data_IF_942096236384
#
_entry.id   IF_942096236384
#
_cell.length_a   1.000
_cell.length_b   1.000
_cell.length_c   1.000
_cell.angle_alpha   90.00
_cell.angle_beta   90.00
_cell.angle_gamma   90.00
#
_symmetry.space_group_name_H-M   'P 1'
#
loop_
_entity.id
_entity.type
_entity.pdbx_description
1 polymer ?
#
# COMPACT_ATOMS: atom_id res chain seq x y z
N UNK A 1 46.82 -20.35 59.78
CA UNK A 1 47.67 -20.86 58.38
C UNK A 1 46.41 -20.41 56.96
N UNK A 2 45.28 -21.56 57.18
CA UNK A 2 44.74 -21.67 56.48
C UNK A 2 43.53 -20.53 56.16
N UNK A 3 43.00 -20.10 57.15
CA UNK A 3 42.30 -18.51 57.36
C UNK A 3 42.89 -17.47 56.34
N UNK A 4 44.49 -17.21 56.72
CA UNK A 4 44.87 -15.91 55.85
C UNK A 4 44.89 -16.38 55.01
N UNK A 5 45.10 -17.51 54.11
CA UNK A 5 45.50 -17.58 52.50
C UNK A 5 44.04 -17.56 51.98
N UNK A 6 42.95 -17.89 52.63
CA UNK A 6 41.90 -17.45 51.96
C UNK A 6 41.24 -16.09 51.90
N UNK A 7 42.01 -14.62 52.64
CA UNK A 7 41.87 -13.76 53.12
C UNK A 7 42.78 -13.29 51.83
N UNK A 8 43.58 -13.89 51.49
CA UNK A 8 44.54 -13.09 50.19
C UNK A 8 43.94 -13.53 49.52
N UNK A 9 43.19 -14.97 49.04
CA UNK A 9 42.98 -15.33 47.49
C UNK A 9 41.93 -14.46 47.10
N UNK A 10 40.62 -13.97 48.07
CA UNK A 10 39.42 -13.02 48.33
C UNK A 10 40.31 -11.89 47.95
N UNK A 11 41.12 -11.27 48.38
CA UNK A 11 41.93 -9.79 48.05
C UNK A 11 42.18 -9.78 46.71
N UNK A 12 42.75 -10.87 46.38
CA UNK A 12 43.16 -10.86 44.50
C UNK A 12 41.97 -10.96 43.65
N UNK A 13 40.87 -11.48 43.77
CA UNK A 13 39.51 -11.65 43.54
C UNK A 13 38.29 -10.41 44.00
N UNK A 14 38.69 -9.73 44.79
CA UNK A 14 38.50 -8.50 44.18
C UNK A 14 38.56 -7.54 43.74
N UNK A 15 40.60 -7.51 43.74
CA UNK A 15 41.39 -6.28 42.86
C UNK A 15 40.88 -6.89 41.27
N UNK A 16 40.93 -8.29 41.21
CA UNK A 16 40.00 -8.59 39.17
C UNK A 16 39.38 -8.05 38.79
N UNK A 17 38.38 -8.03 40.27
CA UNK A 17 36.97 -7.12 39.51
C UNK A 17 37.00 -6.27 39.56
N UNK A 18 37.64 -5.52 40.27
CA UNK A 18 38.05 -3.70 40.25
C UNK A 18 38.94 -3.88 38.81
N UNK A 19 39.74 -4.36 38.40
CA UNK A 19 39.99 -3.93 37.24
C UNK A 19 39.16 -4.36 35.82
N UNK A 20 38.82 -5.17 36.26
CA UNK A 20 37.52 -5.69 35.38
C UNK A 20 36.37 -4.38 35.12
N UNK A 21 36.23 -4.31 35.89
CA UNK A 21 34.71 -3.12 36.36
C UNK A 21 35.37 -1.80 35.53
N UNK A 22 36.53 -1.18 35.69
CA UNK A 22 37.53 -0.02 35.05
C UNK A 22 37.49 -0.09 34.16
N UNK A 23 37.66 -1.60 33.06
CA UNK A 23 37.78 -1.40 31.72
C UNK A 23 36.16 -1.37 31.30
N UNK A 24 35.12 -2.14 32.00
CA UNK A 24 33.84 -2.10 31.60
C UNK A 24 33.94 -0.26 31.40
N UNK A 25 33.81 0.60 32.32
CA UNK A 25 33.80 1.81 32.42
C UNK A 25 34.25 2.52 31.15
N UNK A 26 35.35 2.42 30.79
CA UNK A 26 35.96 2.94 29.48
C UNK A 26 35.17 2.39 28.43
N UNK A 27 34.92 1.25 28.10
CA UNK A 27 33.94 0.97 27.16
C UNK A 27 32.84 1.25 27.15
N UNK A 28 32.03 1.97 28.06
CA UNK A 28 30.70 2.29 28.02
C UNK A 28 30.66 3.73 27.97
N UNK A 29 31.66 4.11 28.19
CA UNK A 29 31.83 5.92 28.10
C UNK A 29 32.33 6.01 26.30
N UNK A 30 32.86 4.79 25.97
CA UNK A 30 33.44 5.05 24.30
C UNK A 30 32.03 4.79 23.61
N UNK A 31 31.41 3.92 24.10
CA UNK A 31 30.36 3.46 23.64
C UNK A 31 28.64 4.70 23.81
N UNK A 32 28.85 5.08 24.59
CA UNK A 32 28.10 6.64 25.13
C UNK A 32 28.66 7.90 24.23
N UNK A 33 29.58 8.06 23.74
CA UNK A 33 30.35 9.00 23.27
C UNK A 33 30.00 8.61 21.30
N UNK A 34 30.26 7.38 21.21
CA UNK A 34 29.92 6.83 19.68
C UNK A 34 27.91 7.30 19.56
N UNK A 35 26.86 7.00 20.60
CA UNK A 35 25.96 7.23 20.31
C UNK A 35 25.40 8.81 20.23
N UNK A 36 25.78 9.55 21.25
CA UNK A 36 26.23 11.64 21.01
C UNK A 36 25.95 11.48 19.93
N UNK A 37 27.19 10.82 18.85
CA UNK A 37 27.38 11.52 17.51
C UNK A 37 26.58 10.92 16.98
N UNK A 38 26.16 9.68 16.86
CA UNK A 38 24.79 9.32 15.85
C UNK A 38 23.76 9.96 16.34
N UNK A 39 23.47 10.50 17.29
CA UNK A 39 22.02 10.92 17.49
C UNK A 39 22.47 12.68 16.58
N UNK A 40 23.25 13.25 16.72
CA UNK A 40 23.89 14.29 16.05
C UNK A 40 23.64 13.99 14.53
N UNK A 41 24.19 12.68 13.97
CA UNK A 41 23.76 12.96 12.82
C UNK A 41 22.35 12.52 12.48
N UNK A 42 21.76 11.54 13.47
CA UNK A 42 20.02 11.63 12.81
C UNK A 42 19.52 12.78 12.91
N UNK A 43 19.84 13.93 13.89
CA UNK A 43 19.54 15.20 13.82
C UNK A 43 19.78 16.36 12.62
N UNK A 44 20.33 15.94 11.99
CA UNK A 44 21.12 16.32 10.64
C UNK A 44 20.25 16.08 9.96
N UNK A 45 19.84 14.81 9.81
CA UNK A 45 19.23 13.76 8.41
C UNK A 45 18.02 14.42 8.52
N UNK A 46 17.45 14.64 9.48
CA UNK A 46 15.74 14.69 9.75
C UNK A 46 15.66 16.17 9.36
N UNK A 47 16.45 17.31 9.99
CA UNK A 47 16.54 18.48 8.73
C UNK A 47 16.49 18.66 7.80
N UNK A 48 17.27 17.51 6.92
CA UNK A 48 17.35 17.82 5.80
C UNK A 48 16.32 17.04 5.24
N UNK A 49 15.48 16.33 5.63
CA UNK A 49 14.54 15.43 5.50
C UNK A 49 13.52 16.41 5.09
N UNK A 50 13.37 17.24 6.69
CA UNK A 50 12.02 18.21 6.77
C UNK A 50 12.16 19.35 5.31
N UNK A 51 13.17 19.99 5.09
CA UNK A 51 13.52 20.42 3.93
C UNK A 51 12.98 20.22 2.74
N UNK A 52 13.71 19.13 2.25
CA UNK A 52 13.12 18.00 0.93
C UNK A 52 11.34 18.07 1.13
N UNK A 53 10.66 17.97 2.03
CA UNK A 53 9.32 17.65 2.05
C UNK A 53 8.91 18.97 1.98
N UNK A 54 9.56 20.09 2.92
CA UNK A 54 8.41 21.54 2.66
C UNK A 54 8.73 21.86 1.05
N UNK A 55 9.91 21.78 0.97
CA UNK A 55 10.76 22.07 -0.80
C UNK A 55 9.71 21.03 -2.02
N UNK A 56 9.03 20.01 -1.63
CA UNK A 56 8.39 19.11 -2.45
C UNK A 56 7.10 19.66 -2.43
N UNK A 57 6.25 20.00 -1.07
CA UNK A 57 5.49 20.24 -1.10
C UNK A 57 4.73 21.91 -1.76
N UNK A 58 6.28 22.91 -1.84
CA UNK A 58 5.72 23.81 -2.24
C UNK A 58 5.65 23.60 -3.69
N UNK A 59 6.60 22.80 -4.68
CA UNK A 59 6.90 22.71 -6.29
C UNK A 59 5.17 21.90 -6.32
N UNK A 60 4.68 21.12 -5.40
CA UNK A 60 3.15 19.95 -5.30
C UNK A 60 2.36 21.33 -5.42
N UNK A 61 2.27 22.73 -4.62
CA UNK A 61 1.15 23.25 -4.58
C UNK A 61 1.34 24.36 -5.91
N UNK A 62 2.23 24.63 -6.43
CA UNK A 62 3.32 25.58 -7.77
C UNK A 62 2.42 24.24 -9.12
N UNK A 63 2.54 23.62 -8.97
CA UNK A 63 2.01 22.35 -10.37
C UNK A 63 0.27 22.39 -10.05
N UNK A 64 -0.18 22.57 -8.85
CA UNK A 64 -1.74 22.37 -8.32
C UNK A 64 -2.17 23.94 -8.93
N UNK A 65 -1.87 24.79 -8.93
CA UNK A 65 -1.73 26.72 -9.25
C UNK A 65 -2.03 26.42 -11.16
N UNK A 66 -0.85 25.75 -11.49
CA UNK A 66 -0.41 25.46 -13.17
C UNK A 66 -1.42 24.77 -13.96
N UNK A 67 -2.03 23.64 -12.88
CA UNK A 67 -2.89 22.49 -13.61
C UNK A 67 -4.39 23.67 -13.47
N UNK A 68 -4.32 24.59 -12.75
CA UNK A 68 -6.40 25.34 -12.31
C UNK A 68 -6.00 26.26 -13.85
N UNK A 69 -4.55 26.79 -13.51
CA UNK A 69 -4.34 27.72 -15.14
C UNK A 69 -4.41 27.47 -16.31
N UNK A 70 -4.33 25.42 -16.68
CA UNK A 70 -4.19 25.16 -17.75
C UNK A 70 -5.86 24.88 -17.78
N UNK A 71 -6.30 24.46 -16.97
CA UNK A 71 -8.12 24.33 -16.84
C UNK A 71 -8.69 25.57 -17.75
N UNK A 72 -8.03 26.74 -17.17
CA UNK A 72 -8.92 28.13 -17.41
C UNK A 72 -9.06 28.48 -18.89
N UNK A 73 -7.94 27.93 -19.84
CA UNK A 73 -7.81 27.89 -21.46
C UNK A 73 -9.14 27.33 -21.83
N UNK A 74 -10.00 27.74 -21.79
CA UNK A 74 -11.70 27.11 -22.47
C UNK A 74 -11.24 26.95 -24.06
N UNK A 75 -11.34 25.28 -24.05
CA UNK A 75 -11.65 24.99 -25.27
C UNK A 75 -12.56 25.19 -25.99
N UNK A 76 -12.83 26.00 -26.58
CA UNK A 76 -13.84 27.00 -27.53
C UNK A 76 -15.06 25.35 -27.78
N UNK A 77 -16.00 24.79 -26.91
CA UNK A 77 -17.18 23.95 -27.13
C UNK A 77 -17.75 23.99 -28.04
N UNK A 78 -17.71 23.63 -29.10
CA UNK A 78 -18.44 23.38 -30.26
C UNK A 78 -19.54 22.47 -29.37
N UNK A 79 -20.87 23.47 -29.96
CA UNK A 79 -21.96 22.39 -29.18
C UNK A 79 -22.35 21.06 -29.85
N UNK A 80 -22.36 20.32 -29.66
CA UNK A 80 -22.40 18.86 -29.81
C UNK A 80 -23.82 19.26 -30.75
N UNK A 81 -24.40 18.78 -31.92
CA UNK A 81 -25.57 19.06 -32.67
C UNK A 81 -26.49 17.73 -32.32
N UNK A 82 -28.17 17.75 -31.80
CA UNK A 82 -29.26 16.51 -31.38
C UNK A 82 -28.63 15.48 -32.10
N UNK A 83 -28.83 14.23 -31.02
CA UNK A 83 -28.55 13.01 -31.37
C UNK A 83 -29.00 12.16 -32.21
N UNK A 84 -28.10 11.55 -32.64
CA UNK A 84 -28.54 10.18 -34.04
C UNK A 84 -27.98 9.17 -33.26
N UNK A 85 -29.56 8.23 -33.10
CA UNK A 85 -29.53 6.96 -32.39
C UNK A 85 -29.19 5.43 -33.05
N UNK A 86 -27.82 5.70 -33.21
CA UNK A 86 -26.80 4.25 -33.93
C UNK A 86 -26.33 3.90 -32.43
N UNK A 87 -26.39 2.33 -31.99
CA UNK A 87 -25.90 1.99 -31.18
C UNK A 87 -24.70 1.29 -31.45
N UNK A 88 -23.81 2.36 -31.53
CA UNK A 88 -22.23 2.28 -31.42
C UNK A 88 -21.98 2.59 -29.83
N UNK A 89 -22.08 1.48 -29.41
CA UNK A 89 -21.24 1.93 -28.21
C UNK A 89 -20.48 3.09 -27.34
N UNK A 90 -20.81 3.66 -26.41
CA UNK A 90 -20.12 4.94 -25.64
C UNK A 90 -18.61 4.32 -25.64
N UNK A 91 -17.79 5.36 -26.95
CA UNK A 91 -16.59 4.67 -26.69
C UNK A 91 -15.98 5.72 -25.94
N UNK A 92 -15.22 4.68 -25.13
CA UNK A 92 -14.48 4.92 -23.78
C UNK A 92 -13.45 6.21 -24.42
N UNK A 93 -13.66 6.73 -25.72
CA UNK A 93 -12.86 7.83 -25.77
C UNK A 93 -13.38 9.37 -24.70
N UNK A 94 -13.76 8.78 -23.52
CA UNK A 94 -14.25 9.79 -22.27
C UNK A 94 -12.27 9.51 -21.54
N UNK A 95 -11.81 8.48 -21.93
CA UNK A 95 -10.66 8.19 -21.24
C UNK A 95 -9.24 9.39 -21.19
N UNK A 96 -9.36 10.50 -21.81
CA UNK A 96 -9.08 11.68 -21.68
C UNK A 96 -8.78 12.15 -20.10
N UNK A 97 -10.43 12.93 -19.76
CA UNK A 97 -10.79 13.78 -18.69
C UNK A 97 -11.35 13.06 -17.84
N UNK A 98 -11.68 11.56 -17.17
CA UNK A 98 -12.19 10.96 -16.55
C UNK A 98 -11.37 10.85 -15.14
N UNK A 99 -12.23 11.95 -13.99
CA UNK A 99 -11.14 10.84 -13.26
C UNK A 99 -11.13 10.08 -12.16
N UNK A 100 -10.06 9.42 -11.49
CA UNK A 100 -10.82 8.02 -10.64
C UNK A 100 -12.08 7.84 -10.17
N UNK A 101 -12.40 8.77 -9.64
CA UNK A 101 -13.90 8.28 -8.50
C UNK A 101 -15.12 8.29 -9.71
N UNK A 102 -14.94 9.16 -11.13
CA UNK A 102 -15.74 9.39 -12.15
C UNK A 102 -15.71 7.82 -12.66
N UNK A 103 -14.80 7.57 -13.46
CA UNK A 103 -14.52 6.14 -13.57
C UNK A 103 -15.11 4.61 -12.85
N UNK A 104 -14.94 4.80 -11.41
CA UNK A 104 -14.99 3.58 -10.39
C UNK A 104 -16.63 3.68 -10.72
N UNK A 105 -17.18 5.08 -10.10
CA UNK A 105 -19.15 4.96 -10.51
C UNK A 105 -19.71 4.68 -12.47
N UNK A 106 -18.95 5.67 -12.93
CA UNK A 106 -19.36 4.34 -13.85
C UNK A 106 -19.18 2.95 -14.67
N UNK A 107 -18.98 2.60 -13.88
CA UNK A 107 -18.37 0.97 -13.77
C UNK A 107 -19.60 0.20 -12.60
N UNK A 108 -19.45 0.88 -11.57
CA UNK A 108 -20.73 0.82 -10.39
C UNK A 108 -21.83 0.65 -11.52
N UNK A 109 -22.34 2.06 -12.20
CA UNK A 109 -23.58 1.83 -13.02
C UNK A 109 -24.13 0.68 -14.04
N UNK A 110 -22.76 0.57 -14.12
CA UNK A 110 -22.69 -0.78 -15.60
C UNK A 110 -22.56 -1.72 -14.85
N UNK A 111 -23.18 -2.46 -14.04
CA UNK A 111 -23.08 -3.39 -13.21
C UNK A 111 -23.16 -4.74 -14.01
N UNK A 112 -23.93 -4.74 -14.78
CA UNK A 112 -24.51 -6.03 -16.03
C UNK A 112 -23.66 -6.19 -16.50
N UNK A 113 -22.40 -5.33 -17.54
CA UNK A 113 -21.53 -5.86 -18.40
C UNK A 113 -19.80 -5.44 -17.93
N UNK A 114 -20.00 -5.71 -16.82
CA UNK A 114 -18.69 -5.07 -16.23
C UNK A 114 -17.89 -6.80 -16.94
N UNK A 115 -17.91 -7.73 -17.05
CA UNK A 115 -17.58 -8.66 -17.79
C UNK A 115 -16.83 -8.54 -19.44
N UNK A 116 -18.25 -8.03 -19.93
CA UNK A 116 -17.76 -7.46 -21.17
C UNK A 116 -16.71 -6.58 -21.62
N UNK A 117 -16.70 -5.37 -20.45
CA UNK A 117 -16.28 -4.58 -20.48
C UNK A 117 -14.33 -4.65 -20.37
N UNK A 118 -14.22 -5.92 -19.92
CA UNK A 118 -12.70 -5.74 -19.63
C UNK A 118 -11.43 -5.30 -20.68
N UNK A 119 -11.50 -5.68 -21.77
CA UNK A 119 -10.81 -5.12 -22.80
C UNK A 119 -10.82 -3.62 -22.94
N UNK A 120 -12.08 -3.13 -22.61
CA UNK A 120 -12.60 -1.73 -23.08
C UNK A 120 -12.12 -0.56 -21.90
N UNK A 121 -11.75 -1.56 -20.58
CA UNK A 121 -10.86 -0.80 -19.75
C UNK A 121 -9.87 -0.87 -19.63
N UNK A 122 -9.20 -2.03 -20.36
CA UNK A 122 -7.71 -2.06 -20.45
C UNK A 122 -7.72 -1.44 -21.65
N UNK A 123 -7.72 -0.71 -22.71
CA UNK A 123 -7.45 -0.25 -23.29
C UNK A 123 -7.35 1.84 -23.08
N UNK A 124 -8.65 1.75 -22.97
CA UNK A 124 -9.01 3.43 -21.42
C UNK A 124 -7.50 3.31 -20.95
N UNK A 125 -7.59 2.40 -19.75
CA UNK A 125 -6.17 2.92 -18.35
C UNK A 125 -4.74 2.72 -19.52
N UNK A 126 -4.62 1.89 -20.70
CA UNK A 126 -3.66 1.95 -21.66
C UNK A 126 -3.32 3.22 -21.79
N UNK A 127 -4.49 4.22 -22.21
CA UNK A 127 -4.13 5.48 -22.92
C UNK A 127 -4.10 6.50 -21.81
N UNK A 128 -4.20 5.96 -20.33
CA UNK A 128 -4.02 7.17 -19.85
C UNK A 128 -2.53 7.48 -19.33
N UNK A 129 -2.19 9.04 -18.98
CA UNK A 129 -0.93 8.95 -18.97
C UNK A 129 -0.31 8.69 -17.96
N UNK A 130 -0.69 8.53 -16.53
CA UNK A 130 -0.48 7.86 -15.28
C UNK A 130 -1.98 7.40 -14.78
N UNK A 131 -1.85 5.63 -15.40
CA UNK A 131 -2.67 4.83 -15.00
C UNK A 131 -2.67 4.43 -13.32
N UNK A 132 -1.52 4.09 -12.84
CA UNK A 132 -1.25 3.56 -11.69
C UNK A 132 -1.73 4.78 -10.85
N UNK A 133 -1.73 6.45 -11.07
CA UNK A 133 -2.26 7.08 -10.65
C UNK A 133 -4.27 7.05 -10.59
N UNK A 134 -4.58 6.79 -11.93
CA UNK A 134 -5.97 6.99 -12.10
C UNK A 134 -6.95 5.83 -11.18
N UNK A 135 -6.06 4.58 -11.25
CA UNK A 135 -7.10 3.92 -10.03
C UNK A 135 -6.50 4.12 -9.04
N UNK A 136 -5.46 4.51 -8.54
CA UNK A 136 -5.79 4.95 -6.97
C UNK A 136 -6.50 6.05 -6.38
N UNK A 137 -6.85 7.03 -7.50
CA UNK A 137 -7.94 7.83 -7.38
C UNK A 137 -9.22 7.39 -7.11
N UNK A 138 -9.29 6.40 -8.33
CA UNK A 138 -10.92 5.32 -8.05
C UNK A 138 -10.92 4.83 -6.55
N UNK A 139 -9.36 3.82 -5.83
CA UNK A 139 -9.43 3.34 -4.87
C UNK A 139 -10.05 4.07 -3.38
N UNK A 140 -9.75 5.24 -3.50
CA UNK A 140 -10.04 6.26 -2.94
C UNK A 140 -11.56 6.32 -2.45
N UNK A 141 -12.41 6.16 -3.03
CA UNK A 141 -13.91 6.21 -2.95
C UNK A 141 -14.42 4.76 -2.81
N UNK A 142 -13.51 3.92 -2.63
CA UNK A 142 -14.31 2.31 -2.68
C UNK A 142 -15.17 2.67 -0.90
N UNK A 143 -15.21 2.97 -0.21
CA UNK A 143 -15.45 2.92 1.47
C UNK A 143 -16.61 3.82 1.31
N UNK A 144 -16.85 4.84 0.79
CA UNK A 144 -17.49 5.83 0.13
C UNK A 144 -18.72 5.52 -0.20
N UNK A 145 -18.45 4.50 -1.31
CA UNK A 145 -19.27 4.18 -2.32
C UNK A 145 -19.95 2.63 -2.13
N UNK A 146 -18.86 1.78 -1.14
CA UNK A 146 -19.46 0.29 -0.47
C UNK A 146 -20.57 1.06 0.71
N UNK A 147 -20.20 1.98 1.53
CA UNK A 147 -21.39 2.28 2.55
C UNK A 147 -22.13 3.11 2.20
N UNK A 148 -22.42 3.12 0.81
CA UNK A 148 -23.87 3.83 0.32
C UNK A 148 -24.24 3.33 0.05
N UNK A 149 -26.21 3.50 0.66
CA UNK A 149 -27.07 2.98 0.11
C UNK A 149 -27.58 2.73 -0.83
N UNK A 150 -27.35 3.25 -1.83
CA UNK A 150 -27.26 3.03 -3.26
C UNK A 150 -26.19 2.00 -3.80
N UNK A 151 -25.59 1.36 -3.91
CA UNK A 151 -24.57 0.43 -4.14
C UNK A 151 -24.96 -0.53 -3.47
N UNK A 152 -24.44 -2.13 -4.08
CA UNK A 152 -24.84 -2.86 -3.39
C UNK A 152 -22.92 -3.43 -3.28
N UNK A 153 -23.02 -4.13 -2.39
CA UNK A 153 -20.98 -4.33 -1.76
C UNK A 153 -20.46 -5.37 -3.22
N UNK A 154 -21.33 -6.13 -3.23
CA UNK A 154 -20.71 -7.02 -4.53
C UNK A 154 -19.93 -6.28 -5.92
N UNK A 155 -21.08 -5.14 -6.47
CA UNK A 155 -20.69 -4.60 -7.72
C UNK A 155 -19.53 -3.83 -7.42
N UNK A 156 -19.50 -3.00 -5.77
CA UNK A 156 -18.60 -2.20 -5.76
C UNK A 156 -16.81 -2.80 -5.72
N UNK A 157 -16.87 -4.24 -5.34
CA UNK A 157 -15.85 -5.03 -4.72
C UNK A 157 -15.21 -5.51 -6.66
N UNK A 158 -16.83 -5.89 -7.47
CA UNK A 158 -16.23 -6.47 -8.78
C UNK A 158 -15.84 -5.21 -9.70
N UNK A 159 -16.36 -4.10 -9.51
CA UNK A 159 -15.87 -2.74 -10.38
C UNK A 159 -14.40 -2.63 -9.86
N UNK A 160 -14.58 -2.63 -8.28
CA UNK A 160 -12.76 -2.06 -7.95
C UNK A 160 -11.62 -3.52 -8.40
N UNK A 161 -12.27 -4.79 -8.42
CA UNK A 161 -11.47 -5.68 -8.93
C UNK A 161 -11.02 -5.36 -10.14
N UNK A 162 -11.97 -5.34 -10.96
CA UNK A 162 -11.81 -4.54 -12.39
C UNK A 162 -10.80 -3.97 -12.43
N UNK A 163 -10.58 -2.92 -12.46
CA UNK A 163 -9.97 -2.16 -12.49
C UNK A 163 -8.10 -2.15 -12.12
N UNK A 164 -7.90 -3.04 -10.84
CA UNK A 164 -7.19 -3.13 -10.06
C UNK A 164 -6.39 -4.31 -11.41
N UNK A 165 -7.13 -5.59 -11.95
CA UNK A 165 -6.51 -6.15 -12.91
C UNK A 165 -6.63 -5.90 -14.35
N UNK A 166 -7.03 -4.95 -14.68
CA UNK A 166 -6.54 -4.31 -15.73
C UNK A 166 -5.55 -3.11 -15.20
N UNK A 167 -5.22 -2.78 -14.19
CA UNK A 167 -3.96 -2.32 -13.91
C UNK A 167 -2.56 -3.10 -14.23
N UNK A 168 -3.30 -4.38 -13.31
CA UNK A 168 -1.64 -5.22 -13.87
C UNK A 168 -1.94 -5.63 -14.74
N UNK A 169 -2.65 -6.41 -15.50
CA UNK A 169 -2.58 -6.60 -17.02
C UNK A 169 -1.82 -5.66 -18.28
N UNK A 170 -2.27 -4.46 -18.09
CA UNK A 170 -0.89 -2.89 -18.41
C UNK A 170 0.73 -3.16 -17.59
N UNK A 171 0.55 -3.54 -16.42
CA UNK A 171 2.25 -3.31 -16.03
C UNK A 171 2.69 -2.46 -16.14
N UNK A 172 2.17 -1.12 -15.67
CA UNK A 172 2.65 0.21 -15.65
C UNK A 172 3.77 0.36 -14.91
N UNK A 173 5.01 1.28 -15.46
CA UNK A 173 5.96 1.79 -14.46
C UNK A 173 5.36 2.86 -13.63
N UNK A 174 4.56 2.25 -12.18
CA UNK A 174 3.97 2.84 -10.69
C UNK A 174 5.29 3.46 -10.45
N UNK A 175 5.34 5.02 -10.04
CA UNK A 175 6.12 6.12 -9.53
C UNK A 175 5.63 5.70 -7.67
N UNK A 176 7.35 5.80 -6.94
CA UNK A 176 7.25 5.58 -5.97
C UNK A 176 6.46 6.17 -4.94
N UNK A 177 5.83 7.18 -5.23
CA UNK A 177 4.84 8.14 -4.42
C UNK A 177 3.36 7.72 -4.59
N UNK A 178 3.45 7.03 -5.62
CA UNK A 178 2.18 6.23 -5.82
C UNK A 178 2.07 5.36 -5.23
N UNK A 179 3.04 4.66 -4.96
CA UNK A 179 2.99 3.29 -4.25
C UNK A 179 3.16 3.54 -2.91
N UNK A 180 3.30 4.64 -2.41
CA UNK A 180 3.41 5.43 -0.31
C UNK A 180 1.89 5.57 -0.34
N UNK A 181 1.23 5.97 -1.21
CA UNK A 181 -0.29 6.77 -1.34
C UNK A 181 -0.73 5.47 -0.93
N UNK A 182 -0.32 4.03 -2.02
CA UNK A 182 -1.43 2.65 -2.14
C UNK A 182 -1.22 2.34 -0.56
N UNK A 183 0.39 2.18 -0.18
CA UNK A 183 -0.02 1.55 1.08
C UNK A 183 -0.30 2.33 2.34
N UNK A 184 -0.21 3.44 2.30
CA UNK A 184 -1.42 4.05 3.04
C UNK A 184 -2.70 3.63 2.91
N UNK A 185 -2.99 3.60 1.85
CA UNK A 185 -4.64 3.28 1.96
C UNK A 185 -4.80 1.74 2.14
N UNK A 186 -4.16 0.92 1.81
CA UNK A 186 -4.00 -0.47 1.91
C UNK A 186 -4.15 -0.39 3.48
N UNK A 187 -3.49 0.38 4.00
CA UNK A 187 -3.09 -0.27 5.97
C UNK A 187 -4.34 0.66 6.47
N UNK A 188 -5.08 1.22 5.88
CA UNK A 188 -6.24 1.78 6.38
C UNK A 188 -7.48 0.72 6.29
N UNK A 189 -7.20 -0.10 4.61
CA UNK A 189 -8.46 -1.03 4.55
C UNK A 189 -8.22 -2.15 5.73
N UNK A 190 -7.09 -2.53 5.88
CA UNK A 190 -6.69 -3.73 6.74
C UNK A 190 -7.84 -3.50 8.11
N UNK A 191 -8.17 -2.26 8.83
CA UNK A 191 -8.60 -2.07 9.63
C UNK A 191 -9.92 -1.88 9.95
N UNK A 192 -10.41 -1.93 7.90
CA UNK A 192 -11.81 -1.61 8.04
C UNK A 192 -12.51 -3.06 7.30
N UNK A 193 -11.85 -4.30 6.92
CA UNK A 193 -12.12 -4.92 5.86
C UNK A 193 -13.17 -5.97 7.00
N UNK A 194 -14.68 -6.29 6.39
CA UNK A 194 -15.50 -7.00 6.68
C UNK A 194 -16.08 -8.48 6.24
N UNK A 195 -15.34 -8.28 4.65
CA UNK A 195 -15.71 -9.38 4.04
C UNK A 195 -15.17 -10.19 3.15
N UNK A 196 -15.18 -11.50 3.06
CA UNK A 196 -14.36 -11.74 1.46
C UNK A 196 -14.08 -11.51 0.46
N UNK A 197 -14.89 -10.52 0.15
CA UNK A 197 -15.05 -9.89 -1.23
C UNK A 197 -14.05 -8.53 -0.72
N UNK A 198 -13.95 -7.61 0.37
CA UNK A 198 -13.11 -6.80 0.38
C UNK A 198 -11.89 -7.22 0.54
N UNK A 199 -11.98 -8.26 1.39
CA UNK A 199 -10.26 -8.92 1.60
C UNK A 199 -9.58 -9.64 0.16
N UNK A 200 -10.20 -9.84 -1.08
CA UNK A 200 -10.14 -10.12 -2.49
C UNK A 200 -9.65 -8.68 -2.91
N UNK A 201 -10.16 -8.03 -3.18
CA UNK A 201 -9.68 -6.29 -3.61
C UNK A 201 -8.74 -5.94 -2.83
N UNK A 202 -8.39 -6.09 -1.55
CA UNK A 202 -6.98 -5.56 -0.70
C UNK A 202 -6.16 -6.70 -1.39
N UNK A 203 -6.07 -7.95 -1.47
CA UNK A 203 -5.17 -8.48 -1.83
C UNK A 203 -4.97 -8.32 -3.29
N UNK A 204 -5.74 -7.91 -3.91
CA UNK A 204 -5.28 -7.35 -5.75
C UNK A 204 -4.37 -5.88 -5.56
N UNK A 205 -5.21 -4.94 -4.99
CA UNK A 205 -4.42 -3.85 -4.16
C UNK A 205 -2.51 -3.98 -3.97
N UNK A 206 -2.84 -4.81 -2.88
CA UNK A 206 -1.20 -4.97 -2.74
C UNK A 206 -0.38 -5.57 -4.29
N UNK A 207 -0.84 -6.67 -4.34
CA UNK A 207 -0.65 -7.09 -5.99
C UNK A 207 -0.39 -6.09 -7.12
N UNK A 208 -1.23 -5.26 -7.42
CA UNK A 208 -1.11 -4.04 -8.74
C UNK A 208 -0.46 -2.74 -8.15
N UNK A 209 0.04 -2.97 -7.02
CA UNK A 209 1.25 -2.04 -6.61
C UNK A 209 2.22 -2.48 -5.99
N UNK A 210 2.59 -3.83 -5.98
CA UNK A 210 3.61 -4.26 -5.61
C UNK A 210 4.03 -4.24 -4.17
N UNK A 211 3.34 -4.56 -3.50
CA UNK A 211 3.30 -4.10 -2.10
C UNK A 211 3.68 -5.37 -0.87
N UNK A 212 4.09 -6.31 -1.69
CA UNK A 212 3.96 -7.66 -0.82
C UNK A 212 4.64 -7.68 0.13
N UNK A 213 6.19 -6.77 0.77
CA UNK A 213 6.56 -6.70 1.38
C UNK A 213 6.39 -6.14 2.93
N UNK A 214 5.23 -5.12 2.36
CA UNK A 214 4.53 -4.76 3.94
C UNK A 214 4.15 -4.94 4.28
N UNK A 215 3.49 -6.55 4.32
CA UNK A 215 2.17 -7.40 4.58
C UNK A 215 2.16 -8.75 4.78
N UNK A 216 2.08 -8.92 6.16
CA UNK A 216 2.62 -10.58 6.66
C UNK A 216 1.39 -11.44 6.26
N UNK A 217 1.43 -12.28 5.46
CA UNK A 217 0.25 -13.35 5.61
C UNK A 217 -0.34 -13.99 6.71
N UNK A 218 0.19 -13.92 7.55
CA UNK A 218 0.05 -14.61 9.53
C UNK A 218 -0.63 -13.42 9.91
N UNK A 219 -0.96 -12.48 9.68
CA UNK A 219 -1.65 -11.26 9.78
C UNK A 219 -3.29 -11.49 9.14
N UNK A 220 -3.74 -11.96 8.44
CA UNK A 220 -4.73 -12.51 7.54
C UNK A 220 -5.19 -13.49 8.16
N UNK A 221 -5.08 -14.67 9.18
CA UNK A 221 -5.19 -15.68 9.87
C UNK A 221 -6.78 -16.16 9.73
N UNK A 222 -6.38 -14.96 10.83
CA UNK A 222 -8.40 -14.77 11.32
C UNK A 222 -9.16 -14.73 10.27
N UNK A 223 -8.88 -14.17 9.08
CA UNK A 223 -9.92 -13.92 8.32
C UNK A 223 -10.36 -14.82 7.33
N UNK A 224 -8.90 -16.13 7.27
CA UNK A 224 -9.42 -17.20 6.00
C UNK A 224 -10.01 -17.60 6.62
N UNK A 225 -10.33 -18.47 8.37
CA UNK A 225 -11.58 -19.18 9.09
C UNK A 225 -13.44 -18.65 8.47
N UNK A 226 -13.14 -17.36 8.18
CA UNK A 226 -14.60 -17.16 7.92
C UNK A 226 -14.75 -16.65 6.41
N UNK A 227 -13.97 -17.46 5.83
CA UNK A 227 -13.78 -16.88 3.97
C UNK A 227 -13.90 -18.43 3.16
N UNK A 228 -14.95 -18.60 3.43
CA UNK A 228 -15.09 -19.68 2.15
C UNK A 228 -15.00 -19.77 0.31
N UNK A 229 -13.97 -19.03 0.34
CA UNK A 229 -13.50 -19.05 -1.34
C UNK A 229 -11.92 -18.91 -1.15
N UNK A 230 -11.38 -20.32 -1.63
CA UNK A 230 -9.82 -20.84 -1.44
C UNK A 230 -8.95 -20.50 -2.60
N UNK A 231 -10.12 -20.73 -4.01
CA UNK A 231 -9.24 -20.72 -5.26
C UNK A 231 -8.34 -19.39 -5.75
N UNK A 232 -9.32 -18.20 -5.47
CA UNK A 232 -9.03 -16.56 -5.97
C UNK A 232 -7.72 -16.64 -4.75
N UNK A 233 -8.29 -16.21 -3.73
CA UNK A 233 -7.55 -16.38 -2.65
C UNK A 233 -5.67 -17.22 -2.67
N UNK A 234 -6.26 -18.77 -3.37
CA UNK A 234 -4.89 -19.03 -3.69
C UNK A 234 -4.06 -18.39 -4.10
N UNK A 235 -4.37 -18.22 -5.59
CA UNK A 235 -3.96 -17.57 -6.62
C UNK A 235 -3.11 -16.29 -6.30
N UNK A 236 -3.53 -15.29 -5.31
CA UNK A 236 -3.28 -14.08 -5.03
C UNK A 236 -2.42 -14.04 -3.86
N UNK A 237 -2.43 -15.56 -3.11
CA UNK A 237 -1.50 -15.65 -2.33
C UNK A 237 0.25 -16.25 -3.13
N UNK A 238 -0.30 -16.89 -4.31
CA UNK A 238 0.82 -17.13 -5.26
C UNK A 238 1.73 -16.06 -5.62
N UNK A 239 0.91 -14.91 -5.83
CA UNK A 239 0.71 -13.97 -6.60
C UNK A 239 1.99 -13.00 -5.54
N UNK A 240 1.57 -13.28 -4.37
CA UNK A 240 2.30 -12.26 -3.24
C UNK A 240 3.35 -12.88 -2.64
N UNK A 241 3.90 -14.17 -3.21
CA UNK A 241 4.53 -15.23 -2.56
C UNK A 241 4.26 -15.29 -1.28
N UNK A 242 3.29 -15.57 -0.84
CA UNK A 242 2.58 -15.66 0.71
C UNK A 242 2.39 -17.45 0.71
N UNK A 243 2.27 -18.25 0.11
CA UNK A 243 1.91 -19.87 -0.06
C UNK A 243 3.22 -20.52 0.94
N UNK A 244 4.34 -19.96 0.84
CA UNK A 244 5.44 -20.93 1.43
C UNK A 244 5.21 -20.07 3.33
N UNK A 245 4.64 -19.33 3.15
CA UNK A 245 4.96 -18.45 5.12
C UNK A 245 3.80 -19.25 5.47
N UNK A 246 2.60 -19.60 4.66
CA UNK A 246 1.40 -20.17 5.10
C UNK A 246 1.46 -21.69 5.78
N UNK A 247 2.16 -22.06 4.67
CA UNK A 247 2.24 -23.66 5.00
C UNK A 247 3.48 -23.79 5.38
N UNK A 248 4.00 -23.49 6.26
CA UNK A 248 5.34 -23.68 7.53
C UNK A 248 4.53 -23.49 9.12
N UNK A 249 3.22 -23.22 9.05
CA UNK A 249 2.86 -23.03 10.29
C UNK A 249 1.31 -23.57 10.55
N UNK A 250 0.68 -24.39 9.18
CA UNK A 250 0.23 -25.23 9.54
C UNK A 250 0.33 -26.93 10.25
N UNK A 251 1.63 -26.93 9.57
CA UNK A 251 2.50 -28.29 10.33
C UNK A 251 2.84 -27.75 12.53
N UNK A 252 2.84 -26.71 12.81
CA UNK A 252 2.89 -26.41 13.24
C UNK A 252 1.97 -26.68 15.30
N UNK A 253 0.68 -26.46 14.16
CA UNK A 253 -0.60 -26.87 15.24
C UNK A 253 -1.16 -28.07 15.12
N UNK A 254 -0.24 -28.63 14.32
CA UNK A 254 -1.00 -30.39 14.45
C UNK A 254 0.01 -30.99 15.31
N UNK A 255 1.06 -30.61 15.79
CA UNK A 255 2.30 -31.35 16.32
C UNK A 255 2.16 -30.82 18.24
N UNK A 256 0.95 -29.82 18.43
CA UNK A 256 0.66 -29.48 19.66
C UNK A 256 -0.55 -30.03 20.65
N UNK A 257 -0.96 -30.87 19.74
CA UNK A 257 -2.56 -31.76 20.14
C UNK A 257 -2.24 -33.19 20.78
#
# INVERSE_FOLDING_TARGET
>A
MGEMMNVMKKKEEVKNREDELDEMLVEIDLSKRNVIEMEKQVEFKEKIIQIHETNMNKAWAELEMKSKEASSVEYSIVKPEPWSDDGSYADIRFSVTMDGNSLLLYLINHKGDLDSMSDEVYEALGKSKEPGKLVLDALQSFYSKKEAEEFEEDVVCRSTSLLLEQLRRISPHIQSYHKRAALKLASQWKEKMKSSKEFIVFLQLLASYKLESSFHPEEFFSLFEVINQPTEISELFQLLNYMGKVNGQVNQQHEKT
#
